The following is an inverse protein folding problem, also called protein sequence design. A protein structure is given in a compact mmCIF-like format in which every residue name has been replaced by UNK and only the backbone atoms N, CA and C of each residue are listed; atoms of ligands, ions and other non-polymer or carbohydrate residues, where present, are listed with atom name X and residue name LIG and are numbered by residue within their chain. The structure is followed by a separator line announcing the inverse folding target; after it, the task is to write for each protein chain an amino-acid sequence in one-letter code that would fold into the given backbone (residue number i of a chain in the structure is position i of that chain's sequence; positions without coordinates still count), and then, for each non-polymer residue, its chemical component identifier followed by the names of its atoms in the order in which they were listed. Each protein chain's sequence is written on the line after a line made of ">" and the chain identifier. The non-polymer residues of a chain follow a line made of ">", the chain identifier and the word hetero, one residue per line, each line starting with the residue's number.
data_IF_481222736658
#
_entry.id   IF_481222736658
#
_cell.length_a   1.000
_cell.length_b   1.000
_cell.length_c   1.000
_cell.angle_alpha   90.00
_cell.angle_beta   90.00
_cell.angle_gamma   90.00
#
_symmetry.space_group_name_H-M   'P 1'
#
loop_
_entity.id
_entity.type
_entity.pdbx_description
1 polymer ?
#
# COMPACT_ATOMS: atom_id res chain seq x y z
N UNK A 1 13.39 14.24 3.49
CA UNK A 1 14.64 13.72 3.24
C UNK A 1 15.44 14.24 2.56
N UNK A 2 15.17 15.41 1.19
CA UNK A 2 15.94 15.82 0.56
C UNK A 2 15.75 17.59 1.29
N UNK A 3 14.91 17.85 2.57
CA UNK A 3 14.88 19.00 3.39
C UNK A 3 15.24 18.57 4.80
N UNK A 4 15.13 17.55 5.41
CA UNK A 4 15.44 16.73 6.55
C UNK A 4 17.26 16.43 6.85
N UNK A 5 17.44 15.83 6.04
CA UNK A 5 18.54 14.97 5.63
C UNK A 5 19.29 14.93 4.67
N UNK A 6 20.07 16.46 4.34
CA UNK A 6 20.13 17.08 2.56
C UNK A 6 21.61 15.32 2.34
N UNK A 7 22.62 16.12 3.64
CA UNK A 7 23.90 15.19 3.28
C UNK A 7 23.29 13.69 2.83
N UNK A 8 22.33 12.62 3.94
CA UNK A 8 22.34 11.57 3.01
C UNK A 8 21.73 11.36 1.89
N UNK A 9 20.64 12.32 1.72
CA UNK A 9 19.91 12.17 0.44
C UNK A 9 20.62 12.27 -0.76
N UNK A 10 22.36 13.16 -0.71
CA UNK A 10 23.00 13.84 -1.76
C UNK A 10 23.56 12.64 -1.81
N UNK A 11 24.00 11.66 -0.64
CA UNK A 11 25.35 11.01 -0.77
C UNK A 11 25.62 9.80 -1.81
N UNK A 12 24.63 9.68 -2.14
CA UNK A 12 24.40 8.62 -3.23
C UNK A 12 24.69 7.21 -2.43
N UNK A 13 24.60 7.01 -1.77
CA UNK A 13 24.92 5.51 -0.38
C UNK A 13 23.68 4.90 0.12
N UNK A 14 23.03 5.28 -1.03
CA UNK A 14 21.32 5.17 -0.75
C UNK A 14 20.59 4.32 -2.09
N UNK A 15 19.87 3.49 -2.13
CA UNK A 15 19.14 3.52 -3.37
C UNK A 15 17.56 2.58 -3.13
N UNK A 16 16.63 2.77 -3.94
CA UNK A 16 15.36 2.14 -3.83
C UNK A 16 15.36 1.02 -4.89
N UNK A 17 15.02 -0.88 -3.97
CA UNK A 17 15.44 -1.52 -4.53
C UNK A 17 14.16 -2.33 -4.45
N UNK A 18 14.32 -3.35 -5.53
CA UNK A 18 12.72 -4.47 -5.25
C UNK A 18 12.80 -4.86 -4.03
N UNK A 19 11.77 -6.08 -3.41
CA UNK A 19 11.51 -6.60 -2.23
C UNK A 19 12.66 -7.92 -2.81
N UNK A 20 13.06 -8.79 -1.75
CA UNK A 20 14.10 -8.94 -1.75
C UNK A 20 13.48 -10.64 -1.75
N UNK A 21 14.31 -11.48 -2.57
CA UNK A 21 13.83 -12.63 -2.83
C UNK A 21 14.56 -13.70 -2.00
N UNK A 22 14.02 -14.92 -1.14
CA UNK A 22 14.63 -15.63 -0.71
C UNK A 22 15.35 -16.93 -1.41
N UNK A 23 15.98 -17.34 -1.09
CA UNK A 23 17.01 -18.39 -1.85
C UNK A 23 16.03 -19.61 -2.54
N UNK A 24 15.72 -19.79 -3.31
CA UNK A 24 14.42 -20.81 -3.61
C UNK A 24 12.94 -20.36 -3.67
N UNK A 25 12.76 -19.42 -3.24
CA UNK A 25 11.26 -18.90 -2.93
C UNK A 25 11.17 -18.29 -4.29
N UNK A 26 10.19 -17.94 -4.05
CA UNK A 26 8.80 -16.85 -5.80
C UNK A 26 9.23 -15.19 -5.12
N UNK A 27 9.61 -14.93 -5.92
CA UNK A 27 9.74 -13.04 -5.81
C UNK A 27 7.71 -12.84 -5.18
N UNK A 28 8.39 -11.84 -3.92
CA UNK A 28 6.39 -11.95 -3.32
C UNK A 28 7.21 -10.26 -3.24
N UNK A 29 6.45 -9.09 -4.29
CA UNK A 29 6.46 -8.25 -4.17
C UNK A 29 5.88 -7.79 -2.60
N UNK A 30 5.41 -6.44 -2.11
CA UNK A 30 4.71 -5.65 -1.54
C UNK A 30 2.95 -6.09 -1.82
N UNK A 31 2.25 -5.90 -0.95
CA UNK A 31 0.60 -5.80 -1.35
C UNK A 31 0.33 -3.86 -1.84
N UNK A 32 -0.06 -4.47 -2.38
CA UNK A 32 -1.03 -2.67 -2.61
C UNK A 32 -2.36 -2.19 -1.93
N UNK A 33 -2.55 -1.11 -1.58
CA UNK A 33 -3.73 -0.80 -1.63
C UNK A 33 -3.90 0.66 -1.89
N UNK A 34 -5.19 1.06 -2.18
CA UNK A 34 -5.95 2.29 -2.76
C UNK A 34 -6.48 3.45 -1.44
N UNK A 35 -5.81 5.10 -1.58
CA UNK A 35 -6.86 5.66 -1.15
C UNK A 35 -7.92 5.86 -2.13
N UNK A 36 -9.19 5.97 -1.93
CA UNK A 36 -10.56 6.36 -2.78
C UNK A 36 -10.94 7.38 -2.13
N UNK A 37 -11.81 8.31 -3.52
CA UNK A 37 -12.80 9.30 -2.79
C UNK A 37 -13.93 8.65 -3.54
N UNK A 38 -14.75 8.84 -2.51
CA UNK A 38 -16.13 8.37 -2.40
C UNK A 38 -17.26 9.30 -2.04
N UNK A 39 -18.30 9.06 -3.10
CA UNK A 39 -19.56 10.48 -2.65
C UNK A 39 -20.43 9.85 -1.66
N UNK A 40 -21.18 10.66 -0.43
CA UNK A 40 -21.54 10.37 0.36
C UNK A 40 -23.45 10.08 -0.48
N UNK A 41 -23.89 8.75 -0.16
CA UNK A 41 -25.23 8.30 -0.60
C UNK A 41 -26.63 9.00 0.41
N UNK A 42 -26.58 9.80 0.86
CA UNK A 42 -27.07 10.34 1.66
C UNK A 42 -27.43 11.74 1.38
N UNK A 43 -26.40 11.90 0.66
CA UNK A 43 -26.59 13.67 0.51
C UNK A 43 -27.76 13.89 -1.32
N UNK A 44 -28.43 14.98 -1.40
CA UNK A 44 -29.01 15.43 -2.44
C UNK A 44 -28.54 14.87 -3.85
N UNK A 45 -28.95 13.92 -4.84
CA UNK A 45 -28.89 13.75 -6.18
C UNK A 45 -27.86 14.90 -6.90
N UNK A 46 -28.43 16.18 -6.81
CA UNK A 46 -27.36 17.46 -6.90
C UNK A 46 -25.76 17.89 -6.35
N UNK A 47 -25.99 17.25 -5.48
CA UNK A 47 -24.84 17.46 -4.42
C UNK A 47 -23.79 16.09 -4.73
N UNK A 48 -24.35 14.79 -4.98
CA UNK A 48 -23.86 13.92 -5.61
C UNK A 48 -23.29 13.81 -7.17
N UNK A 49 -23.60 14.56 -7.96
CA UNK A 49 -23.41 14.61 -9.69
C UNK A 49 -22.44 15.88 -9.29
N UNK A 50 -22.54 17.21 -8.53
CA UNK A 50 -21.23 18.17 -7.98
C UNK A 50 -20.55 17.23 -8.03
N UNK A 51 -20.18 16.44 -6.49
CA UNK A 51 -19.24 15.40 -6.13
C UNK A 51 -18.18 15.26 -7.13
N UNK A 52 -19.04 13.98 -7.80
CA UNK A 52 -18.65 13.32 -8.77
C UNK A 52 -17.78 14.03 -9.86
N UNK A 53 -18.15 15.25 -10.33
CA UNK A 53 -17.72 16.49 -11.31
C UNK A 53 -16.33 16.49 -10.44
N UNK A 54 -16.09 17.08 -9.15
CA UNK A 54 -15.16 17.23 -8.79
C UNK A 54 -14.06 16.18 -8.42
N UNK A 55 -14.23 15.28 -8.03
CA UNK A 55 -13.81 13.91 -8.03
C UNK A 55 -12.81 13.92 -9.71
N UNK A 56 -13.75 13.73 -10.68
CA UNK A 56 -13.10 13.15 -11.94
C UNK A 56 -12.02 14.41 -12.39
N UNK A 57 -12.40 15.75 -11.85
CA UNK A 57 -11.43 17.06 -12.42
C UNK A 57 -10.27 16.01 -11.41
N UNK A 58 -9.91 16.32 -10.00
CA UNK A 58 -9.26 15.91 -9.24
C UNK A 58 -8.29 14.42 -9.76
N UNK A 59 -9.05 13.49 -10.18
CA UNK A 59 -8.63 12.22 -10.92
C UNK A 59 -7.98 12.67 -11.85
N UNK A 60 -8.37 13.40 -12.98
CA UNK A 60 -7.68 13.84 -14.33
C UNK A 60 -6.27 14.03 -13.89
N UNK A 61 -5.35 14.86 -12.94
CA UNK A 61 -4.61 15.65 -12.50
C UNK A 61 -3.55 14.88 -11.86
N UNK A 62 -3.22 13.54 -12.79
CA UNK A 62 -2.30 12.47 -11.96
C UNK A 62 -0.60 13.43 -12.09
N UNK A 63 -0.32 13.71 -13.03
CA UNK A 63 0.87 14.40 -12.84
C UNK A 63 1.07 15.38 -11.94
N UNK A 64 0.35 16.27 -11.39
CA UNK A 64 0.58 17.55 -10.60
C UNK A 64 0.62 16.56 -9.10
N UNK A 65 -0.48 15.73 -9.06
CA UNK A 65 -0.34 14.91 -7.36
C UNK A 65 1.20 14.49 -7.56
N UNK A 66 1.97 13.65 -8.27
CA UNK A 66 2.81 13.21 -7.99
C UNK A 66 3.91 14.09 -8.30
N UNK A 67 4.28 15.35 -8.65
CA UNK A 67 5.10 16.47 -9.13
C UNK A 67 4.91 16.83 -7.52
N UNK A 68 3.59 17.48 -7.01
CA UNK A 68 3.59 18.06 -5.89
C UNK A 68 3.86 17.18 -4.17
N UNK A 69 2.83 16.41 -4.37
CA UNK A 69 2.79 15.50 -3.14
C UNK A 69 3.36 13.97 -2.77
N UNK A 70 4.04 12.87 -4.14
CA UNK A 70 4.54 12.49 -4.72
C UNK A 70 3.42 11.13 -4.63
N UNK A 71 2.21 11.53 -5.06
CA UNK A 71 1.26 10.64 -4.85
C UNK A 71 0.55 10.29 -6.51
N UNK A 72 1.35 8.93 -6.22
CA UNK A 72 0.42 8.22 -7.43
C UNK A 72 -0.60 7.59 -7.91
N UNK A 73 -1.24 8.16 -9.17
CA UNK A 73 -2.57 7.63 -9.10
C UNK A 73 -2.26 6.72 -10.43
N UNK A 74 -2.98 5.64 -10.10
CA UNK A 74 -2.77 4.20 -11.16
C UNK A 74 -3.07 4.35 -11.98
N UNK A 75 -2.93 5.20 -13.18
CA UNK A 75 -3.79 5.72 -14.10
C UNK A 75 -2.33 5.15 -15.43
N UNK A 76 -2.86 4.60 -16.55
CA UNK A 76 -1.75 4.23 -17.73
C UNK A 76 -1.14 5.36 -18.12
N UNK A 77 -2.41 6.55 -18.73
CA UNK A 77 -1.98 7.99 -18.70
C UNK A 77 -0.79 8.64 -17.82
N UNK A 78 -0.80 8.51 -16.18
CA UNK A 78 0.06 8.91 -15.54
C UNK A 78 1.41 8.46 -16.36
N UNK A 79 1.43 6.76 -15.73
CA UNK A 79 2.32 5.28 -16.21
C UNK A 79 3.38 5.78 -17.57
N UNK A 80 2.83 5.93 -18.88
CA UNK A 80 2.88 6.75 -19.85
C UNK A 80 3.70 8.16 -20.00
N UNK A 81 3.66 8.80 -19.08
CA UNK A 81 3.54 10.11 -18.92
C UNK A 81 5.80 10.51 -18.57
N UNK A 82 6.15 11.83 -19.15
CA UNK A 82 7.76 11.77 -19.12
C UNK A 82 7.41 12.35 -17.66
N UNK A 83 6.31 12.74 -16.78
CA UNK A 83 6.72 13.48 -15.12
C UNK A 83 6.71 11.70 -14.51
N UNK A 84 6.22 10.44 -15.02
CA UNK A 84 6.40 9.54 -14.28
C UNK A 84 7.81 8.53 -14.17
N UNK A 85 8.09 8.54 -15.85
CA UNK A 85 9.38 8.37 -16.22
C UNK A 85 10.57 8.62 -15.57
N UNK A 86 10.29 9.98 -15.67
CA UNK A 86 11.57 10.50 -15.22
C UNK A 86 11.91 10.75 -13.51
N UNK A 87 10.67 10.60 -12.87
CA UNK A 87 11.25 9.99 -11.12
C UNK A 87 11.88 9.04 -11.00
N UNK A 88 13.16 9.91 -9.96
CA UNK A 88 14.08 8.52 -9.59
C UNK A 88 13.12 7.24 -8.70
N UNK A 89 13.60 5.97 -9.60
CA UNK A 89 13.05 4.55 -8.88
C UNK A 89 11.87 4.19 -9.72
N UNK A 90 11.40 4.89 -10.28
CA UNK A 90 10.01 5.09 -10.91
C UNK A 90 9.48 3.56 -11.41
N UNK A 91 10.88 2.99 -12.12
CA UNK A 91 11.01 1.56 -13.13
C UNK A 91 10.81 0.71 -11.79
N UNK A 92 11.21 0.81 -10.82
CA UNK A 92 11.34 -0.07 -9.52
C UNK A 92 9.92 -0.26 -8.98
N UNK A 93 9.35 0.68 -8.61
CA UNK A 93 8.16 1.14 -8.03
C UNK A 93 7.44 0.49 -9.30
N UNK A 94 7.20 0.47 -10.66
CA UNK A 94 6.19 0.13 -11.68
C UNK A 94 6.62 -1.14 -11.59
N UNK A 95 7.53 -1.76 -11.69
CA UNK A 95 7.97 -3.49 -11.81
C UNK A 95 7.16 -3.48 -10.69
N UNK A 96 7.76 -3.89 -9.07
CA UNK A 96 6.92 -4.29 -7.90
C UNK A 96 5.23 -4.33 -8.69
N UNK A 97 4.48 -2.82 -8.75
CA UNK A 97 3.50 -2.95 -8.36
C UNK A 97 2.70 -3.85 -9.55
N UNK A 98 3.39 -3.90 -10.81
CA UNK A 98 2.72 -4.83 -11.58
C UNK A 98 2.57 -6.38 -11.11
N UNK A 99 3.53 -6.37 -10.18
CA UNK A 99 3.17 -8.21 -9.26
C UNK A 99 2.36 -8.33 -8.36
N UNK A 100 2.19 -7.10 -7.67
CA UNK A 100 1.83 -6.52 -6.53
C UNK A 100 0.20 -6.93 -6.85
N UNK A 101 -0.17 -8.18 -5.39
CA UNK A 101 -1.67 -8.38 -5.06
C UNK A 101 -2.14 -6.65 -4.43
N UNK A 102 -3.59 -7.00 -4.51
CA UNK A 102 -4.27 -6.06 -3.69
C UNK A 102 -4.94 -6.59 -2.77
N UNK A 103 -4.55 -5.26 -1.63
CA UNK A 103 -5.31 -6.10 -0.30
C UNK A 103 -6.92 -5.64 -0.24
N UNK A 104 -7.84 -6.73 -0.09
CA UNK A 104 -8.93 -6.69 0.09
C UNK A 104 -9.78 -7.01 1.53
N UNK A 105 -10.59 -6.09 1.74
CA UNK A 105 -11.00 -5.98 3.24
C UNK A 105 -12.56 -7.13 3.53
N UNK A 106 -12.57 -7.88 4.22
CA UNK A 106 -13.81 -7.98 4.43
C UNK A 106 -14.04 -7.84 6.17
N UNK A 107 -14.98 -8.92 6.89
CA UNK A 107 -15.39 -7.94 8.12
C UNK A 107 -14.25 -8.14 8.90
N UNK A 108 -13.99 -9.52 9.26
CA UNK A 108 -13.15 -9.85 10.18
C UNK A 108 -11.50 -8.96 9.73
N UNK A 109 -11.16 -8.41 8.67
CA UNK A 109 -9.85 -8.11 8.15
C UNK A 109 -9.02 -7.24 9.13
N UNK A 110 -9.38 -6.45 9.90
CA UNK A 110 -9.24 -5.46 10.76
C UNK A 110 -9.10 -6.28 12.17
N UNK A 111 -9.72 -7.12 12.67
CA UNK A 111 -9.09 -8.05 13.84
C UNK A 111 -8.53 -8.69 13.12
N UNK A 112 -8.40 -9.31 12.24
CA UNK A 112 -7.16 -10.71 11.39
C UNK A 112 -6.32 -10.27 11.77
N UNK A 113 -5.81 -8.48 11.03
CA UNK A 113 -4.21 -7.98 10.80
C UNK A 113 -3.92 -7.58 12.66
N UNK A 114 -4.54 -7.30 13.17
CA UNK A 114 -4.15 -7.09 14.97
C UNK A 114 -3.67 -8.28 15.56
N UNK A 115 -4.22 -9.60 14.73
CA UNK A 115 -4.28 -11.17 15.82
C UNK A 115 -2.78 -11.13 15.02
N UNK A 116 -2.11 -10.77 13.54
CA UNK A 116 -1.03 -10.90 12.80
C UNK A 116 0.12 -10.38 13.68
N UNK A 117 -0.41 -8.92 13.59
CA UNK A 117 0.75 -8.25 14.56
C UNK A 117 1.00 -9.14 16.04
N UNK A 118 -0.32 -8.97 16.42
CA UNK A 118 0.58 -10.17 18.31
C UNK A 118 1.29 -11.06 17.65
N UNK A 119 0.87 -12.03 16.80
CA UNK A 119 1.65 -12.93 16.87
C UNK A 119 3.09 -12.52 16.54
N UNK A 120 3.35 -11.88 15.64
CA UNK A 120 5.07 -11.04 15.30
C UNK A 120 5.57 -10.82 16.46
N UNK A 121 4.84 -9.66 17.04
CA UNK A 121 5.33 -9.32 18.22
C UNK A 121 5.40 -10.13 19.54
N UNK A 122 4.92 -11.41 19.46
CA UNK A 122 5.35 -12.19 20.40
C UNK A 122 6.45 -13.17 20.31
N UNK A 123 6.68 -13.35 18.94
CA UNK A 123 7.96 -14.00 18.74
C UNK A 123 9.14 -12.73 19.16
N UNK A 124 9.07 -11.55 18.75
CA UNK A 124 9.80 -11.06 18.63
C UNK A 124 10.19 -9.98 20.24
N UNK A 125 9.57 -9.83 20.86
CA UNK A 125 9.61 -9.09 22.26
C UNK A 125 9.54 -9.91 23.04
N UNK A 126 8.73 -11.09 23.08
CA UNK A 126 8.66 -12.19 24.23
C UNK A 126 9.42 -13.21 24.05
N UNK A 127 9.75 -13.39 22.51
CA UNK A 127 10.65 -14.61 22.63
C UNK A 127 9.79 -16.21 22.83
N UNK A 128 8.53 -16.20 21.85
CA UNK A 128 7.92 -17.35 21.98
C UNK A 128 8.45 -17.70 20.64
N UNK A 129 7.98 -19.79 20.66
CA UNK A 129 9.17 -20.23 19.44
C UNK A 129 7.70 -19.93 18.53
N UNK A 130 8.05 -19.49 17.24
CA UNK A 130 7.87 -19.35 16.11
C UNK A 130 6.41 -20.25 15.81
N UNK A 131 6.62 -21.23 15.74
CA UNK A 131 5.41 -22.41 15.88
C UNK A 131 4.73 -22.15 16.14
N UNK A 132 4.33 -22.02 18.02
CA UNK A 132 3.79 -21.52 19.14
C UNK A 132 3.09 -20.38 19.02
N UNK A 133 3.32 -19.42 17.92
CA UNK A 133 2.85 -18.07 17.70
C UNK A 133 2.16 -18.05 16.81
N UNK A 134 2.47 -18.99 15.74
CA UNK A 134 1.71 -19.44 14.34
C UNK A 134 0.14 -20.31 14.63
N UNK A 135 0.63 -21.29 15.81
CA UNK A 135 -0.31 -21.94 15.66
C UNK A 135 -1.54 -21.45 16.74
N UNK A 136 -0.91 -20.55 17.64
CA UNK A 136 -2.24 -19.59 18.43
C UNK A 136 -3.12 -18.32 17.28
N UNK A 137 -2.15 -17.75 16.09
CA UNK A 137 -2.53 -16.94 15.26
C UNK A 137 -3.85 -17.84 14.72
N UNK A 138 -3.44 -19.36 13.98
CA UNK A 138 -4.47 -19.82 13.55
C UNK A 138 -5.49 -19.99 14.11
N UNK A 139 -5.46 -20.63 15.40
CA UNK A 139 -6.53 -20.61 16.55
C UNK A 139 -7.45 -19.34 16.59
N UNK A 140 -6.82 -18.25 16.95
CA UNK A 140 -7.65 -17.40 17.14
C UNK A 140 -8.40 -16.14 15.76
N UNK A 141 -7.72 -16.73 14.21
CA UNK A 141 -8.37 -16.06 13.30
C UNK A 141 -9.39 -16.62 13.12
N UNK A 142 -9.26 -18.63 13.10
CA UNK A 142 -10.89 -19.03 13.15
C UNK A 142 -11.46 -18.71 13.91
N UNK A 143 -11.31 -18.55 15.09
CA UNK A 143 -12.23 -17.82 16.18
C UNK A 143 -13.11 -16.68 15.41
N UNK A 144 -12.22 -15.87 15.17
CA UNK A 144 -12.91 -14.36 14.01
C UNK A 144 -13.73 -14.54 12.87
N UNK A 145 -13.38 -16.04 12.43
CA UNK A 145 -14.35 -16.33 10.73
C UNK A 145 -15.01 -16.48 11.30
N UNK A 146 -15.34 -17.77 12.45
CA UNK A 146 -16.70 -18.59 12.79
C UNK A 146 -17.65 -17.73 13.52
N UNK A 147 -17.36 -16.37 14.01
CA UNK A 147 -17.79 -15.53 14.81
C UNK A 147 -19.00 -14.45 13.67
N UNK A 148 -18.46 -14.26 12.87
CA UNK A 148 -19.37 -13.74 11.71
C UNK A 148 -20.49 -14.22 11.17
#
# INVERSE_FOLDING_TARGET
>A
MATANPDFYNSKDWMVIPYPTFKGGKPVPNTYYGHYYMVNSQVSAARQQAAWKLISFMLGHGEEYLSNVALVQPTKALFDSATFKNMPYSNVFKADLEKAPIVYYGASSLLINNLVKEAVESVMLQKTAPEKAVETLRTKVQQALDEQ
#
